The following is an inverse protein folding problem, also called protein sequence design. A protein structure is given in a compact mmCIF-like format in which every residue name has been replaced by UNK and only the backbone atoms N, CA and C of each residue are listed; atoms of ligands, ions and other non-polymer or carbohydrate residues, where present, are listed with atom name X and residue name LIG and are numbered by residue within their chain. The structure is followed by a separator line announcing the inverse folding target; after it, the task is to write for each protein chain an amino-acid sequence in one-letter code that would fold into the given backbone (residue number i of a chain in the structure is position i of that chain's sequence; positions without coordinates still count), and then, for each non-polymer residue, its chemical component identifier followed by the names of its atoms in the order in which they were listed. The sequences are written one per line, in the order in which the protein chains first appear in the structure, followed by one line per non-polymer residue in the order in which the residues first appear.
data_IF_610932247626
#
_entry.id   IF_610932247626
#
_cell.length_a   1.000
_cell.length_b   1.000
_cell.length_c   1.000
_cell.angle_alpha   90.00
_cell.angle_beta   90.00
_cell.angle_gamma   90.00
#
_symmetry.space_group_name_H-M   'P 1'
#
loop_
_entity.id
_entity.type
_entity.pdbx_description
1 polymer ?
#
# COMPACT_ATOMS: atom_id res chain seq x y z
N UNK A 1 -20.50 3.16 -16.96
CA UNK A 1 -19.97 3.56 -15.76
C UNK A 1 -18.95 4.71 -15.93
N UNK A 2 -18.67 5.95 -16.16
CA UNK A 2 -17.69 6.34 -16.20
C UNK A 2 -17.38 8.04 -15.05
N UNK A 3 -16.88 7.75 -14.15
CA UNK A 3 -16.47 8.15 -12.87
C UNK A 3 -14.85 8.69 -13.81
N UNK A 4 -14.47 9.71 -13.67
CA UNK A 4 -13.21 10.81 -14.11
C UNK A 4 -12.31 10.42 -12.64
N UNK A 5 -11.21 9.30 -12.87
CA UNK A 5 -10.73 9.49 -11.68
C UNK A 5 -8.89 10.55 -12.18
N UNK A 6 -8.53 11.07 -11.12
CA UNK A 6 -7.58 11.76 -10.52
C UNK A 6 -6.81 10.88 -9.71
N UNK A 7 -5.26 10.50 -10.33
CA UNK A 7 -4.37 9.73 -9.15
C UNK A 7 -3.69 10.21 -9.14
N UNK A 8 -3.33 10.51 -7.74
CA UNK A 8 -1.41 10.99 -6.66
C UNK A 8 -1.08 9.75 -5.99
N UNK A 9 0.67 9.96 -6.63
CA UNK A 9 1.12 9.63 -5.72
C UNK A 9 1.83 7.74 -5.57
N UNK A 10 2.37 6.80 -4.65
CA UNK A 10 3.10 6.16 -5.01
C UNK A 10 2.02 4.92 -5.77
N UNK A 11 1.46 4.92 -5.49
CA UNK A 11 -0.04 3.41 -6.54
C UNK A 11 -0.02 3.97 -7.81
N UNK A 12 0.16 5.25 -7.74
CA UNK A 12 -0.22 5.51 -9.05
C UNK A 12 -0.27 5.44 -10.32
N UNK A 13 1.10 4.73 -11.02
CA UNK A 13 1.32 3.93 -11.58
C UNK A 13 0.14 2.48 -12.09
N UNK A 14 0.22 1.40 -10.73
CA UNK A 14 -0.47 0.49 -10.87
C UNK A 14 -1.96 0.30 -10.86
N UNK A 15 -2.75 1.84 -10.39
CA UNK A 15 -3.88 2.15 -10.34
C UNK A 15 -4.49 2.55 -11.54
N UNK A 16 -3.60 3.50 -11.97
CA UNK A 16 -3.66 3.74 -13.43
C UNK A 16 -4.32 2.60 -14.21
N UNK A 17 -3.23 1.86 -14.15
CA UNK A 17 -3.30 0.10 -15.57
C UNK A 17 -4.72 -0.91 -14.91
N UNK A 18 -4.41 -0.66 -13.78
CA UNK A 18 -6.03 -1.28 -13.34
C UNK A 18 -7.52 -0.65 -13.64
N UNK A 19 -7.23 0.12 -13.53
CA UNK A 19 -8.71 1.64 -14.38
C UNK A 19 -8.59 1.07 -15.57
N UNK A 20 -7.53 1.80 -16.39
CA UNK A 20 -7.76 1.48 -18.18
C UNK A 20 -8.46 0.47 -18.24
N UNK A 21 -7.71 -1.19 -17.81
CA UNK A 21 -8.59 -2.01 -18.35
C UNK A 21 -9.98 -2.39 -17.75
N UNK A 22 -10.16 -1.39 -16.99
CA UNK A 22 -11.56 -1.46 -16.66
C UNK A 22 -12.44 -0.34 -16.98
N UNK A 23 -11.77 0.29 -17.99
CA UNK A 23 -12.77 1.93 -18.63
C UNK A 23 -13.17 2.90 -18.00
N UNK A 24 -12.12 3.00 -16.95
CA UNK A 24 -11.94 3.85 -16.59
C UNK A 24 -11.33 4.90 -17.12
N UNK A 25 -11.64 6.95 -17.08
CA UNK A 25 -11.32 7.40 -17.79
C UNK A 25 -10.58 8.29 -16.69
N UNK A 26 -9.04 8.56 -17.05
CA UNK A 26 -8.01 9.18 -16.19
C UNK A 26 -7.58 10.42 -16.49
N UNK A 27 -7.93 11.24 -15.46
CA UNK A 27 -7.70 13.21 -15.81
C UNK A 27 -6.49 13.54 -15.66
N UNK A 28 -6.49 14.51 -15.57
CA UNK A 28 -5.21 15.53 -15.33
C UNK A 28 -3.49 14.25 -14.60
N UNK A 29 -3.57 13.25 -15.50
CA UNK A 29 -2.48 12.61 -15.79
C UNK A 29 -0.81 13.33 -15.41
N UNK A 30 -0.06 12.76 -14.39
CA UNK A 30 1.12 13.51 -14.44
C UNK A 30 1.98 12.79 -15.62
N UNK A 31 3.36 13.25 -16.07
CA UNK A 31 4.42 13.29 -17.29
C UNK A 31 4.02 12.02 -17.40
N UNK A 32 4.80 11.49 -16.62
CA UNK A 32 5.36 9.92 -16.02
C UNK A 32 4.33 9.34 -16.68
N UNK A 33 2.94 9.43 -16.20
CA UNK A 33 1.66 8.59 -16.32
C UNK A 33 1.07 8.67 -17.87
N UNK A 34 1.25 9.64 -18.84
CA UNK A 34 1.53 10.06 -19.69
C UNK A 34 2.22 9.62 -20.74
N UNK A 35 3.09 9.41 -20.63
CA UNK A 35 4.06 8.72 -21.09
C UNK A 35 3.96 7.22 -21.32
N UNK A 36 4.02 7.01 -19.98
CA UNK A 36 3.94 5.05 -20.10
C UNK A 36 2.77 4.56 -20.49
N UNK A 37 1.50 5.10 -20.57
CA UNK A 37 0.15 5.00 -21.14
C UNK A 37 0.01 5.37 -22.41
N UNK A 38 0.59 6.47 -23.00
CA UNK A 38 -0.15 7.01 -23.94
C UNK A 38 -1.47 8.13 -24.00
N UNK A 39 -1.46 8.46 -22.55
CA UNK A 39 -2.82 9.29 -22.23
C UNK A 39 -2.27 10.86 -22.76
N UNK A 40 -3.21 11.32 -23.26
CA UNK A 40 -3.39 12.57 -23.38
C UNK A 40 -3.63 13.36 -22.51
N UNK A 41 -3.35 14.96 -22.80
CA UNK A 41 -3.55 15.51 -20.77
C UNK A 41 -4.81 16.16 -21.54
N UNK A 42 -5.74 15.62 -20.01
CA UNK A 42 -7.90 16.60 -20.66
C UNK A 42 -6.97 16.97 -19.20
N UNK A 43 -7.68 18.46 -18.92
CA UNK A 43 -7.84 19.13 -18.06
C UNK A 43 -9.11 19.09 -17.75
N UNK A 44 -9.86 18.11 -17.43
CA UNK A 44 -10.93 18.09 -17.08
C UNK A 44 -11.28 18.15 -15.66
N UNK A 45 -12.44 18.21 -14.93
CA UNK A 45 -13.08 18.37 -13.56
C UNK A 45 -12.92 16.32 -13.51
N UNK A 46 -12.20 16.11 -12.39
CA UNK A 46 -12.18 14.85 -11.47
C UNK A 46 -13.76 14.65 -11.06
N UNK A 47 -14.13 13.27 -11.05
CA UNK A 47 -15.09 13.12 -10.24
C UNK A 47 -14.98 12.31 -8.68
N UNK A 48 -13.38 11.72 -8.92
CA UNK A 48 -12.74 10.78 -7.97
C UNK A 48 -11.31 11.20 -7.85
N UNK A 49 -10.49 12.21 -6.66
CA UNK A 49 -9.18 12.06 -6.56
C UNK A 49 -8.81 10.65 -5.54
N UNK A 50 -7.90 10.29 -6.01
CA UNK A 50 -7.37 9.38 -5.11
C UNK A 50 -5.85 9.73 -4.66
N UNK A 51 -5.22 9.61 -3.66
CA UNK A 51 -4.40 9.92 -2.98
C UNK A 51 -3.40 9.31 -1.53
N UNK A 52 -2.39 9.19 -1.40
CA UNK A 52 -2.01 8.27 -0.40
C UNK A 52 -2.22 8.68 0.74
N UNK A 53 -2.17 8.01 1.98
CA UNK A 53 -2.17 7.79 3.29
C UNK A 53 -0.73 8.52 3.49
N UNK A 54 -1.17 9.01 4.48
CA UNK A 54 -0.02 9.70 5.31
C UNK A 54 1.03 8.89 5.26
N UNK A 55 0.96 7.42 6.03
CA UNK A 55 1.89 6.32 6.11
C UNK A 55 1.98 5.58 5.15
N UNK A 56 1.95 5.88 3.75
CA UNK A 56 1.91 5.18 2.57
C UNK A 56 1.17 3.59 2.65
N UNK A 57 0.60 3.18 3.68
CA UNK A 57 -0.17 1.48 3.63
C UNK A 57 -1.40 1.82 2.91
N UNK A 58 -1.98 2.81 2.10
CA UNK A 58 -2.98 2.58 1.42
C UNK A 58 -3.52 4.09 0.39
N UNK A 59 -4.76 4.11 0.51
CA UNK A 59 -5.06 5.13 -0.46
C UNK A 59 -6.30 6.14 0.29
N UNK A 60 -6.16 7.73 0.09
CA UNK A 60 -7.38 8.48 0.32
C UNK A 60 -8.25 8.63 -0.39
N UNK A 61 -9.95 8.54 -0.74
CA UNK A 61 -10.64 8.76 -1.61
C UNK A 61 -11.58 9.55 -1.39
N UNK A 62 -11.67 10.70 -2.21
CA UNK A 62 -12.30 11.63 -2.28
C UNK A 62 -13.51 12.30 -3.49
N UNK A 63 -14.67 12.55 -3.79
CA UNK A 63 -15.69 12.58 -4.68
C UNK A 63 -16.79 12.47 -4.47
N UNK A 64 -17.98 12.44 -4.93
CA UNK A 64 -19.24 12.04 -4.80
C UNK A 64 -20.10 10.99 -4.09
N UNK A 65 -20.02 10.60 -2.81
CA UNK A 65 -20.87 9.40 -2.18
C UNK A 65 -21.02 8.15 -3.14
N UNK A 66 -22.06 8.35 -3.76
CA UNK A 66 -22.47 7.25 -5.02
C UNK A 66 -21.44 6.66 -5.41
N UNK A 67 -20.63 7.55 -6.33
CA UNK A 67 -19.34 7.12 -6.77
C UNK A 67 -18.03 6.33 -6.29
N UNK A 68 -18.10 7.40 -5.05
CA UNK A 68 -17.20 6.42 -4.22
C UNK A 68 -17.77 5.19 -3.71
N UNK A 69 -18.64 4.41 -3.22
CA UNK A 69 -19.63 3.37 -2.87
C UNK A 69 -19.06 2.67 -4.07
N UNK A 70 -19.56 3.13 -4.83
CA UNK A 70 -19.51 2.17 -6.54
C UNK A 70 -17.63 1.92 -6.28
N UNK A 71 -17.05 2.88 -6.73
CA UNK A 71 -15.28 2.34 -6.59
C UNK A 71 -14.76 1.85 -5.81
N UNK A 72 -15.20 1.92 -4.22
CA UNK A 72 -14.92 0.96 -3.23
C UNK A 72 -15.26 -0.69 -3.51
N UNK A 73 -16.37 -1.04 -3.78
CA UNK A 73 -16.92 -2.39 -4.58
C UNK A 73 -16.24 -2.09 -5.30
N UNK A 74 -15.69 -1.77 -6.28
CA UNK A 74 -14.77 -2.23 -7.59
C UNK A 74 -13.11 -2.91 -7.03
N UNK A 75 -12.60 -1.77 -6.37
CA UNK A 75 -11.30 -2.30 -5.29
C UNK A 75 -11.06 -3.94 -4.74
N UNK A 76 -12.69 -3.58 -3.76
CA UNK A 76 -12.42 -4.76 -2.67
C UNK A 76 -12.87 -6.23 -4.13
N UNK A 77 -13.50 -6.03 -5.15
CA UNK A 77 -13.28 -7.28 -5.83
C UNK A 77 -12.09 -7.63 -6.85
N UNK A 78 -11.31 -7.15 -6.91
CA UNK A 78 -9.97 -7.03 -7.27
C UNK A 78 -8.74 -7.12 -6.64
N UNK A 79 -8.78 -6.48 -5.22
CA UNK A 79 -7.93 -6.43 -4.04
C UNK A 79 -8.58 -6.94 -3.02
N UNK A 80 -8.36 -8.61 -2.77
CA UNK A 80 -9.02 -9.51 -2.16
C UNK A 80 -8.93 -8.86 -0.73
N UNK A 81 -7.84 -8.61 0.17
CA UNK A 81 -7.51 -7.98 1.44
C UNK A 81 -7.65 -6.42 1.58
N UNK A 82 -8.19 -5.49 0.38
CA UNK A 82 -8.19 -4.25 1.03
C UNK A 82 -9.18 -3.80 1.79
N UNK A 83 -9.02 -3.16 2.67
CA UNK A 83 -10.11 -2.79 4.14
C UNK A 83 -10.21 -1.36 3.89
N UNK A 84 -11.76 -0.86 4.13
CA UNK A 84 -12.41 0.05 4.21
C UNK A 84 -12.15 0.70 5.98
N UNK A 85 -11.40 1.53 6.03
CA UNK A 85 -10.90 1.85 7.52
C UNK A 85 -12.00 3.10 8.19
N UNK A 86 -12.73 3.75 6.85
CA UNK A 86 -13.22 5.10 7.23
C UNK A 86 -13.85 5.60 6.08
N UNK A 87 -14.89 6.20 6.43
CA UNK A 87 -16.07 6.56 5.51
C UNK A 87 -16.86 7.99 6.39
N UNK A 88 -16.44 8.97 5.69
CA UNK A 88 -16.92 10.48 6.01
C UNK A 88 -17.30 11.17 5.07
N UNK A 89 -18.75 11.80 4.92
CA UNK A 89 -19.09 12.82 4.70
C UNK A 89 -18.68 14.17 4.82
N UNK A 90 -18.24 14.74 3.72
CA UNK A 90 -17.78 15.91 4.08
C UNK A 90 -19.10 16.86 5.10
N UNK A 91 -18.95 17.44 6.28
CA UNK A 91 -19.54 18.30 7.46
C UNK A 91 -20.20 19.51 6.28
N UNK A 92 -18.91 20.35 5.80
CA UNK A 92 -19.22 21.34 4.80
C UNK A 92 -19.27 21.48 3.23
N UNK A 93 -19.82 20.00 3.12
CA UNK A 93 -20.25 19.79 1.34
C UNK A 93 -20.87 18.74 1.56
N UNK A 94 -21.93 18.28 1.66
CA UNK A 94 -22.81 16.82 1.46
C UNK A 94 -22.58 16.45 0.32
N UNK A 95 -22.31 17.02 -0.63
CA UNK A 95 -21.64 16.21 -2.22
C UNK A 95 -20.61 15.43 -2.27
N UNK A 96 -19.55 15.97 -1.39
CA UNK A 96 -18.12 15.32 -1.04
C UNK A 96 -18.51 14.55 -0.05
N UNK A 97 -18.09 12.94 -0.03
CA UNK A 97 -17.39 12.12 0.65
C UNK A 97 -16.12 11.87 0.46
N UNK A 98 -15.18 11.51 1.39
CA UNK A 98 -13.68 11.05 1.92
C UNK A 98 -13.96 9.43 2.16
N UNK A 99 -12.80 8.63 1.60
CA UNK A 99 -12.84 7.44 2.17
C UNK A 99 -11.56 6.74 2.46
N UNK A 100 -10.84 5.75 3.39
CA UNK A 100 -10.01 5.64 3.84
C UNK A 100 -9.66 4.39 3.83
N UNK A 101 -9.48 3.67 2.35
CA UNK A 101 -8.75 2.29 2.23
C UNK A 101 -7.06 2.51 2.84
N UNK A 102 -7.11 0.73 3.14
CA UNK A 102 -6.01 -0.22 4.07
C UNK A 102 -5.39 -0.97 2.17
N UNK A 103 -4.55 -0.65 2.19
CA UNK A 103 -4.01 -2.46 0.83
C UNK A 103 -2.61 -2.68 1.87
N UNK A 104 -3.21 -4.37 2.62
CA UNK A 104 -2.58 -4.97 2.89
C UNK A 104 -1.23 -6.17 2.29
N UNK A 105 -0.56 -7.19 2.96
CA UNK A 105 0.19 -7.49 1.99
C UNK A 105 -0.26 -7.73 0.38
N UNK A 106 -1.31 -8.64 0.69
CA UNK A 106 -1.84 -9.27 -0.74
C UNK A 106 -2.34 -8.21 -1.84
N UNK A 107 -2.94 -7.10 -1.45
CA UNK A 107 -3.37 -5.80 -2.25
C UNK A 107 -1.73 -5.47 -2.80
N UNK A 108 -1.06 -5.22 -1.91
CA UNK A 108 -0.02 -4.54 -2.41
C UNK A 108 0.97 -5.09 -3.66
N UNK A 109 1.22 -6.52 -3.11
CA UNK A 109 1.16 -7.88 -3.84
C UNK A 109 0.82 -7.48 -5.19
N UNK A 110 -0.40 -7.80 -5.32
CA UNK A 110 -1.28 -7.60 -6.98
C UNK A 110 -0.87 -6.15 -7.68
N UNK A 111 -0.82 -5.09 -6.70
CA UNK A 111 -0.17 -3.46 -7.65
C UNK A 111 1.15 -3.68 -7.63
N UNK A 112 2.17 -4.42 -6.91
CA UNK A 112 3.24 -4.74 -7.39
C UNK A 112 3.57 -5.22 -9.25
N UNK A 113 2.63 -6.27 -9.05
CA UNK A 113 2.33 -7.09 -10.36
C UNK A 113 2.23 -6.44 -11.14
N UNK A 114 0.93 -5.77 -10.88
CA UNK A 114 0.40 -5.04 -12.26
C UNK A 114 1.68 -4.29 -12.73
N UNK A 115 1.98 -3.19 -11.95
CA UNK A 115 3.00 -2.09 -12.11
C UNK A 115 4.06 -3.09 -12.70
N UNK A 116 4.41 -3.82 -12.57
CA UNK A 116 5.62 -4.84 -13.18
C UNK A 116 5.43 -5.22 -14.35
N UNK A 117 3.85 -4.76 -15.08
CA UNK A 117 3.53 -5.40 -16.46
C UNK A 117 3.49 -4.17 -17.29
N UNK A 118 3.88 -2.72 -16.35
CA UNK A 118 3.67 -1.89 -17.42
C UNK A 118 5.40 -1.24 -17.24
N UNK A 119 5.71 -0.96 -16.59
CA UNK A 119 7.13 -0.53 -15.91
C UNK A 119 8.37 -1.48 -15.42
N UNK A 120 9.59 -1.42 -16.33
CA UNK A 120 10.52 -1.92 -15.10
C UNK A 120 10.58 -1.78 -13.83
N UNK A 121 10.37 -2.73 -13.11
CA UNK A 121 10.51 -2.52 -11.42
C UNK A 121 10.91 -3.60 -10.43
N UNK A 122 11.14 -3.42 -9.30
CA UNK A 122 11.53 -5.00 -8.41
C UNK A 122 10.04 -5.30 -7.97
N UNK A 123 9.99 -6.18 -7.39
CA UNK A 123 9.00 -7.54 -6.45
C UNK A 123 9.23 -6.28 -5.21
N UNK A 124 7.96 -6.01 -4.50
CA UNK A 124 7.73 -5.64 -3.01
C UNK A 124 7.85 -4.03 -3.31
N UNK A 125 7.71 -3.07 -4.63
CA UNK A 125 8.06 -1.97 -4.59
C UNK A 125 7.16 -1.50 -4.09
N UNK A 126 6.05 -1.27 -3.29
CA UNK A 126 5.25 -0.29 -2.65
C UNK A 126 5.67 -0.35 -1.25
N UNK A 127 6.18 -1.99 -0.79
CA UNK A 127 7.08 -1.90 0.25
C UNK A 127 7.88 -1.45 0.77
N UNK A 128 8.85 -1.94 -0.39
CA UNK A 128 10.77 -1.13 -0.53
C UNK A 128 10.55 1.05 -0.65
N UNK A 129 9.13 1.04 -1.08
CA UNK A 129 8.78 2.31 -1.23
C UNK A 129 8.81 2.95 0.03
N UNK A 130 8.12 2.30 1.16
CA UNK A 130 7.61 2.96 2.44
C UNK A 130 9.24 2.85 3.55
N UNK A 131 9.99 1.95 3.09
CA UNK A 131 10.84 1.63 4.28
C UNK A 131 12.03 2.61 3.28
N UNK A 132 12.78 2.71 2.21
CA UNK A 132 13.38 3.02 1.51
C UNK A 132 13.69 3.21 0.30
N UNK A 133 13.10 4.33 0.03
CA UNK A 133 12.36 4.99 -1.36
C UNK A 133 13.94 5.37 -1.92
N UNK A 134 14.56 5.58 -1.47
CA UNK A 134 16.11 6.11 -2.17
C UNK A 134 16.77 4.88 -2.54
N UNK A 135 16.86 4.06 -1.63
CA UNK A 135 17.40 3.03 -2.12
C UNK A 135 16.95 2.23 -3.29
N UNK A 136 15.70 1.93 -3.02
CA UNK A 136 15.12 1.68 -4.38
C UNK A 136 14.91 2.19 -5.81
N UNK A 137 14.90 3.77 -5.90
CA UNK A 137 15.31 4.28 -7.02
C UNK A 137 16.40 4.22 -7.64
N UNK A 138 18.04 4.22 -6.75
CA UNK A 138 18.70 3.58 -7.11
C UNK A 138 18.38 2.19 -7.43
N UNK A 139 18.41 1.53 -7.23
CA UNK A 139 17.65 -0.29 -7.40
C UNK A 139 17.17 -0.34 -9.10
N UNK A 140 16.45 0.84 -8.98
CA UNK A 140 15.58 0.71 -10.33
C UNK A 140 15.85 1.39 -11.52
N UNK A 141 16.68 1.95 -10.78
CA UNK A 141 18.03 2.87 -12.20
C UNK A 141 18.51 2.36 -12.85
N UNK A 142 19.12 1.41 -11.97
CA UNK A 142 20.37 -0.37 -12.35
C UNK A 142 19.14 -0.90 -13.54
N UNK A 143 18.05 -1.46 -12.56
CA UNK A 143 17.86 -2.34 -13.46
C UNK A 143 17.30 -1.22 -14.59
N UNK A 144 16.86 -0.86 -14.72
CA UNK A 144 16.70 0.03 -16.17
C UNK A 144 17.97 0.03 -17.44
N UNK A 145 19.37 -0.66 -16.63
CA UNK A 145 20.35 -0.65 -17.35
C UNK A 145 21.11 -1.52 -17.28
N UNK A 146 20.44 -2.96 -16.42
CA UNK A 146 20.72 -3.91 -16.50
C UNK A 146 19.23 -4.94 -15.55
N UNK A 147 18.71 -5.53 -16.95
CA UNK A 147 17.78 -5.75 -16.50
C UNK A 147 17.71 -7.23 -16.42
N UNK A 148 19.04 -8.06 -16.63
CA UNK A 148 19.50 -9.40 -15.86
C UNK A 148 20.02 -9.29 -14.86
N UNK A 149 19.94 -8.70 -14.11
CA UNK A 149 20.04 -8.04 -12.49
C UNK A 149 19.39 -7.75 -12.08
N UNK A 150 18.04 -8.48 -12.05
CA UNK A 150 16.42 -8.57 -11.18
C UNK A 150 16.67 -9.22 -10.37
N UNK A 151 16.74 -10.28 -10.05
CA UNK A 151 16.89 -11.10 -8.98
C UNK A 151 18.02 -10.75 -7.86
N UNK A 152 19.06 -10.53 -8.94
CA UNK A 152 20.20 -9.95 -8.02
C UNK A 152 19.93 -8.96 -6.67
N UNK A 153 19.24 -7.69 -7.24
CA UNK A 153 19.01 -6.42 -7.08
C UNK A 153 17.68 -6.67 -6.52
N UNK A 154 17.01 -7.39 -5.82
CA UNK A 154 15.86 -7.68 -5.65
C UNK A 154 16.47 -8.60 -4.21
N UNK A 155 17.31 -9.54 -4.07
CA UNK A 155 17.62 -10.19 -3.41
C UNK A 155 18.77 -9.07 -1.93
N UNK A 156 19.37 -8.30 -3.18
CA UNK A 156 20.16 -7.36 -2.16
C UNK A 156 19.28 -6.10 -1.78
N UNK A 157 18.69 -5.76 -2.25
CA UNK A 157 17.76 -4.89 -1.74
C UNK A 157 16.97 -5.08 -0.64
N UNK A 158 16.24 -6.03 -0.70
CA UNK A 158 15.38 -6.68 0.49
C UNK A 158 16.08 -6.81 1.59
N UNK A 159 17.39 -7.52 1.84
CA UNK A 159 18.68 -7.84 2.48
C UNK A 159 18.84 -6.26 3.32
N UNK A 160 19.12 -5.73 2.31
CA UNK A 160 19.21 -4.46 2.98
C UNK A 160 18.60 -3.66 3.81
N UNK A 161 17.38 -3.36 3.41
CA UNK A 161 16.44 -2.86 3.89
C UNK A 161 15.78 -3.04 4.73
N UNK A 162 15.46 -4.41 4.57
CA UNK A 162 14.47 -4.76 5.90
C UNK A 162 15.30 -6.46 6.52
N UNK A 163 16.22 -7.04 6.31
CA UNK A 163 16.56 -7.94 7.20
C UNK A 163 18.03 -7.60 7.74
N UNK A 164 18.57 -6.93 7.21
CA UNK A 164 19.69 -6.33 8.49
C UNK A 164 19.38 -5.66 9.26
N UNK A 165 18.55 -4.44 9.05
CA UNK A 165 18.17 -3.53 10.14
C UNK A 165 17.55 -4.21 11.47
N UNK A 166 16.42 -5.52 10.86
CA UNK A 166 16.03 -6.57 11.98
C UNK A 166 17.71 -7.23 12.52
N UNK A 167 17.97 -7.29 12.23
CA UNK A 167 19.16 -8.42 12.57
C UNK A 167 19.84 -7.55 13.57
N UNK A 168 19.86 -6.60 13.10
CA UNK A 168 20.77 -5.46 14.00
C UNK A 168 20.35 -4.81 14.99
N UNK A 169 19.22 -4.46 14.72
CA UNK A 169 18.62 -4.05 15.72
C UNK A 169 17.56 -5.25 17.06
N UNK A 170 17.52 -6.52 16.76
CA UNK A 170 16.96 -7.56 17.34
C UNK A 170 16.25 -7.00 17.99
N UNK A 171 14.86 -6.66 17.82
CA UNK A 171 14.10 -5.93 18.33
C UNK A 171 12.86 -5.60 17.30
N UNK A 172 11.67 -6.33 17.54
CA UNK A 172 10.38 -6.48 16.13
C UNK A 172 9.36 -5.94 16.70
N UNK A 173 8.64 -4.81 16.62
CA UNK A 173 7.27 -3.89 16.74
C UNK A 173 6.44 -4.61 15.62
N UNK A 174 5.23 -5.16 16.63
CA UNK A 174 4.02 -5.68 15.77
C UNK A 174 2.94 -4.77 15.98
N UNK A 175 2.74 -3.87 15.38
CA UNK A 175 1.43 -3.19 15.22
C UNK A 175 0.15 -4.06 14.80
N UNK A 176 -1.17 -4.30 15.51
CA UNK A 176 -2.08 -5.11 15.11
C UNK A 176 -3.15 -3.64 14.72
N UNK A 177 -3.41 -3.38 13.64
CA UNK A 177 -4.36 -2.37 13.15
C UNK A 177 -5.65 -3.40 13.16
N UNK A 178 -7.10 -2.68 13.95
CA UNK A 178 -8.43 -3.38 14.06
C UNK A 178 -8.82 -2.81 12.46
N UNK A 179 -9.63 -3.70 12.16
CA UNK A 179 -10.57 -3.49 10.51
C UNK A 179 -11.32 -2.32 10.75
N UNK A 180 -11.72 -0.99 12.30
CA UNK A 180 -11.89 -0.13 12.18
C UNK A 180 -10.93 1.31 12.34
N UNK A 181 -9.75 0.45 12.00
CA UNK A 181 -8.51 1.64 11.45
C UNK A 181 -7.80 1.59 12.96
N UNK A 182 -8.18 1.50 13.85
CA UNK A 182 -7.50 1.98 15.46
C UNK A 182 -6.61 1.00 15.74
N UNK A 183 -5.12 1.53 15.92
CA UNK A 183 -3.86 0.98 15.94
C UNK A 183 -4.41 0.07 17.23
N UNK A 184 -4.35 -1.20 18.06
CA UNK A 184 -4.00 -1.42 19.15
C UNK A 184 -2.46 -1.15 19.55
N UNK A 185 -2.12 -0.76 21.04
CA UNK A 185 -0.79 -0.52 21.65
C UNK A 185 0.13 -1.43 20.93
N UNK A 186 1.45 -0.93 20.49
CA UNK A 186 2.84 -1.85 19.55
C UNK A 186 3.08 -2.52 20.26
N UNK A 187 3.30 -3.96 20.23
CA UNK A 187 3.85 -4.75 20.83
C UNK A 187 5.03 -4.98 20.40
N UNK A 188 6.15 -4.97 21.16
CA UNK A 188 7.91 -4.92 20.65
C UNK A 188 8.23 -6.80 20.98
N UNK A 189 8.48 -7.19 20.62
CA UNK A 189 9.09 -8.65 20.99
C UNK A 189 10.82 -8.71 20.28
N UNK A 190 11.47 -9.49 20.83
CA UNK A 190 12.89 -9.93 20.74
C UNK A 190 13.12 -10.70 19.46
N UNK A 191 13.54 -10.57 18.16
CA UNK A 191 14.43 -11.56 17.03
C UNK A 191 14.85 -13.14 17.52
N UNK A 192 13.93 -14.07 16.96
CA UNK A 192 14.36 -15.43 17.53
C UNK A 192 15.39 -15.80 16.29
N UNK A 193 14.48 -15.70 15.52
CA UNK A 193 15.23 -16.22 13.90
C UNK A 193 14.40 -15.55 12.87
N UNK A 194 15.58 -15.77 11.65
CA UNK A 194 15.19 -15.00 10.71
C UNK A 194 15.70 -15.89 9.21
N UNK A 195 14.88 -15.61 8.33
CA UNK A 195 14.93 -16.75 7.44
C UNK A 195 14.40 -16.69 5.92
N UNK A 196 14.78 -17.37 4.63
CA UNK A 196 13.81 -16.90 3.67
C UNK A 196 12.40 -17.22 3.99
N UNK A 197 11.97 -17.88 4.91
CA UNK A 197 10.32 -18.63 4.54
C UNK A 197 9.60 -17.41 5.61
N UNK A 198 10.71 -16.66 6.78
CA UNK A 198 9.44 -15.41 7.54
C UNK A 198 10.15 -15.65 8.67
N UNK A 199 10.09 -14.27 9.68
CA UNK A 199 10.33 -14.25 10.67
C UNK A 199 9.70 -14.59 11.94
N UNK A 200 10.79 -15.36 13.19
CA UNK A 200 10.00 -15.40 14.53
C UNK A 200 10.64 -14.60 15.70
N UNK A 201 10.06 -14.29 16.18
CA UNK A 201 10.22 -13.36 17.97
C UNK A 201 9.44 -13.77 18.97
N UNK A 202 10.21 -13.81 19.65
CA UNK A 202 9.71 -13.80 21.05
C UNK A 202 9.14 -12.66 21.79
N UNK A 203 7.53 -12.41 21.90
CA UNK A 203 6.89 -11.59 22.88
C UNK A 203 6.61 -11.76 25.01
N UNK A 204 7.13 -11.06 25.18
CA UNK A 204 6.73 -11.15 26.96
C UNK A 204 5.46 -10.64 27.11
N UNK A 205 4.48 -11.08 28.20
CA UNK A 205 3.68 -10.84 28.41
C UNK A 205 3.39 -10.13 29.94
N UNK A 206 3.60 -9.55 30.28
CA UNK A 206 3.21 -9.09 31.54
C UNK A 206 2.19 -8.46 32.37
N UNK A 207 1.35 -7.97 31.22
CA UNK A 207 0.05 -7.01 31.71
C UNK A 207 -0.79 -6.98 30.96
N UNK A 208 -2.30 -7.42 30.95
CA UNK A 208 -3.12 -7.44 30.31
C UNK A 208 -4.30 -8.85 30.28
N UNK A 209 -5.08 -8.73 29.69
CA UNK A 209 -6.47 -9.70 29.25
C UNK A 209 -6.28 -10.31 27.90
N UNK A 210 -6.53 -12.25 28.27
CA UNK A 210 -6.58 -12.24 26.71
C UNK A 210 -8.08 -12.48 25.85
N UNK A 211 -7.70 -11.27 24.87
CA UNK A 211 -8.74 -10.89 23.83
C UNK A 211 -9.63 -11.82 23.27
N UNK A 212 -10.79 -12.48 23.91
CA UNK A 212 -11.81 -13.46 23.66
C UNK A 212 -12.35 -14.35 24.86
N UNK A 213 -11.06 -14.69 25.80
CA UNK A 213 -11.27 -15.21 26.47
C UNK A 213 -11.51 -14.71 28.00
N UNK A 214 -11.51 -13.33 27.95
CA UNK A 214 -11.13 -12.62 29.30
C UNK A 214 -10.27 -12.92 30.45
N UNK A 215 -9.38 -13.38 30.17
CA UNK A 215 -8.82 -14.61 30.96
C UNK A 215 -7.75 -13.46 31.34
N UNK A 216 -6.94 -12.80 32.57
CA UNK A 216 -5.86 -12.28 33.04
C UNK A 216 -4.56 -12.69 32.41
N UNK A 217 -3.53 -12.00 31.60
CA UNK A 217 -2.49 -12.40 31.33
C UNK A 217 -1.23 -12.86 32.19
N UNK A 218 -1.25 -13.54 32.39
CA UNK A 218 -0.39 -14.60 33.67
C UNK A 218 1.25 -14.16 33.37
N UNK A 219 2.04 -14.04 33.84
CA UNK A 219 4.01 -13.63 33.98
C UNK A 219 4.20 -15.07 33.65
N UNK A 220 4.75 -14.94 31.90
CA UNK A 220 5.25 -16.45 31.52
C UNK A 220 6.33 -15.68 30.50
#
# INVERSE_FOLDING_TARGET
MESRIKIRGIFSTALTRLLLDCGYPIVDPSVKIRELFGLDCRDEPHDILIQDRENLQGILLSGQPEKICQFLTFLQERLTDAVLLDFDQSPNDESVARAVMEFPGASKKELDIIRGSVTPTLARHHLLRIVDSKALERAETSLARQPEKREILERKLFREAIVLPLEKNGIVRLEHVRPSGKSMRPREGVLTKLNSKGLVFKRFFSEGRYDGLDLPIQKG
#
